data_IF_707122157272
#
_entry.id   IF_707122157272
#
_cell.length_a   1.000
_cell.length_b   1.000
_cell.length_c   1.000
_cell.angle_alpha   90.00
_cell.angle_beta   90.00
_cell.angle_gamma   90.00
#
_symmetry.space_group_name_H-M   'P 1'
#
loop_
_entity.id
_entity.type
_entity.pdbx_description
1 polymer ?
#
# COMPACT_ATOMS: atom_id res chain seq x y z
N UNK A 1 4.51 -24.87 94.84
CA UNK A 1 4.84 -23.74 94.35
C UNK A 1 4.64 -23.91 92.76
N UNK A 2 3.83 -23.29 92.28
CA UNK A 2 3.34 -23.57 90.48
C UNK A 2 3.69 -22.39 89.97
N UNK A 3 4.56 -22.91 88.89
CA UNK A 3 5.38 -22.16 88.15
C UNK A 3 4.50 -21.41 86.78
N UNK A 4 3.60 -20.10 86.70
CA UNK A 4 3.29 -20.50 85.53
C UNK A 4 4.32 -19.89 84.27
N UNK A 5 4.24 -20.36 83.39
CA UNK A 5 4.70 -20.31 81.58
C UNK A 5 3.94 -19.57 80.96
N UNK A 6 4.50 -18.20 80.82
CA UNK A 6 3.55 -17.28 79.71
C UNK A 6 3.85 -17.27 78.21
N UNK A 7 3.40 -18.14 77.97
CA UNK A 7 3.56 -18.07 76.12
C UNK A 7 2.97 -17.09 75.37
N UNK A 8 4.11 -16.61 75.21
CA UNK A 8 4.05 -14.61 74.03
C UNK A 8 4.06 -15.45 72.83
N UNK A 9 2.66 -15.40 71.95
CA UNK A 9 2.71 -15.98 70.80
C UNK A 9 2.60 -14.52 69.84
N UNK A 10 3.76 -14.33 69.15
CA UNK A 10 3.73 -13.37 67.84
C UNK A 10 3.31 -13.69 66.91
N UNK A 11 2.14 -12.74 66.59
CA UNK A 11 1.22 -12.69 65.50
C UNK A 11 1.91 -11.91 64.21
N UNK A 12 2.41 -12.45 63.27
CA UNK A 12 3.14 -11.59 61.92
C UNK A 12 2.38 -11.41 61.39
N UNK A 13 1.74 -10.37 61.13
CA UNK A 13 0.86 -10.19 60.35
C UNK A 13 1.67 -9.51 58.37
N UNK A 14 1.90 -11.12 57.90
CA UNK A 14 2.31 -10.93 56.51
C UNK A 14 1.29 -10.01 55.46
N UNK A 15 1.98 -8.86 55.11
CA UNK A 15 0.88 -7.55 54.33
C UNK A 15 1.61 -8.45 53.23
N UNK A 16 1.11 -9.10 52.61
CA UNK A 16 0.77 -9.04 50.74
C UNK A 16 1.20 -7.97 49.98
N UNK A 17 2.19 -7.46 49.60
CA UNK A 17 2.11 -6.56 48.92
C UNK A 17 1.82 -7.07 47.70
N UNK A 18 -0.05 -7.07 46.82
CA UNK A 18 0.16 -6.92 45.69
C UNK A 18 0.49 -5.69 44.72
N UNK A 19 1.58 -6.42 44.11
CA UNK A 19 2.26 -5.21 43.52
C UNK A 19 1.12 -5.76 42.07
N UNK A 20 0.34 -5.23 41.57
CA UNK A 20 -0.43 -4.79 40.24
C UNK A 20 0.58 -4.03 39.33
N UNK A 21 1.42 -5.39 38.53
CA UNK A 21 1.54 -4.63 36.93
C UNK A 21 0.81 -4.44 36.50
N UNK A 22 -0.17 -3.22 36.59
CA UNK A 22 -0.36 -2.90 35.42
C UNK A 22 0.37 -2.50 34.11
N UNK A 23 0.42 -3.32 33.09
CA UNK A 23 0.59 -3.30 31.92
C UNK A 23 -0.31 -2.41 31.62
N UNK A 24 0.38 -0.68 30.76
CA UNK A 24 -0.66 -0.04 29.94
C UNK A 24 -0.81 -0.81 28.94
N UNK A 25 -2.01 -1.21 28.30
CA UNK A 25 -2.47 -1.71 27.28
C UNK A 25 -1.54 -0.05 26.29
N UNK A 26 -1.02 -0.46 25.53
CA UNK A 26 -0.25 0.76 24.26
C UNK A 26 -2.07 1.05 23.86
N UNK A 27 -2.45 1.62 24.06
CA UNK A 27 -3.21 2.21 22.52
C UNK A 27 -3.16 1.66 21.45
N UNK A 28 -3.40 1.03 20.47
CA UNK A 28 -3.00 0.29 19.32
C UNK A 28 -2.62 2.07 18.65
N UNK A 29 -1.67 2.40 17.78
CA UNK A 29 -1.30 3.40 17.37
C UNK A 29 -2.28 3.34 15.98
N UNK A 30 -3.14 4.36 15.90
CA UNK A 30 -3.68 4.38 14.66
C UNK A 30 -3.29 4.18 13.20
N UNK A 31 -3.40 3.02 12.42
CA UNK A 31 -2.58 2.74 11.05
C UNK A 31 -3.35 3.87 10.25
N UNK A 32 -2.08 4.09 9.46
CA UNK A 32 -2.79 4.63 8.29
C UNK A 32 -1.69 4.25 7.11
N UNK A 33 -2.98 4.04 6.55
CA UNK A 33 -2.63 3.55 4.95
C UNK A 33 -3.06 4.47 4.11
N UNK A 34 -1.55 4.34 2.71
CA UNK A 34 -1.95 5.33 1.68
C UNK A 34 -1.46 4.56 0.62
N UNK A 35 -2.40 4.26 -0.49
CA UNK A 35 -2.40 3.64 -1.57
C UNK A 35 -2.29 4.66 -2.53
N UNK A 36 -1.13 3.96 -3.37
CA UNK A 36 -0.45 5.11 -4.78
C UNK A 36 -0.55 4.37 -5.81
N UNK A 37 -1.24 4.62 -6.82
CA UNK A 37 -1.29 3.83 -8.35
C UNK A 37 -0.68 4.93 -9.16
N UNK A 38 -0.13 4.50 -10.11
CA UNK A 38 0.40 4.86 -11.40
C UNK A 38 0.35 4.14 -12.67
N UNK A 39 -0.81 4.38 -13.33
CA UNK A 39 -1.16 4.12 -14.72
C UNK A 39 0.17 4.33 -15.85
N UNK A 40 0.47 3.09 -16.40
CA UNK A 40 1.41 3.48 -17.90
C UNK A 40 2.92 3.25 -17.14
N UNK A 41 2.95 3.16 -15.87
CA UNK A 41 4.55 2.77 -15.31
C UNK A 41 4.22 1.53 -15.29
N UNK A 42 5.69 0.84 -16.59
CA UNK A 42 5.98 -0.56 -16.78
C UNK A 42 7.10 -1.07 -15.39
N UNK A 43 7.25 -2.14 -15.18
CA UNK A 43 7.95 -2.78 -14.39
C UNK A 43 9.94 -2.38 -14.70
N UNK A 44 9.92 -2.64 -16.36
CA UNK A 44 10.79 -2.14 -16.79
C UNK A 44 11.22 -0.96 -16.44
N UNK A 45 10.58 0.08 -16.72
CA UNK A 45 11.04 1.65 -15.85
C UNK A 45 11.67 1.55 -14.41
N UNK A 46 10.83 0.44 -13.65
CA UNK A 46 11.33 0.49 -12.51
C UNK A 46 12.52 0.11 -12.17
N UNK A 47 12.65 -0.93 -12.44
CA UNK A 47 13.42 -2.05 -12.34
C UNK A 47 15.23 -1.39 -13.22
N UNK A 48 15.29 -1.59 -14.24
CA UNK A 48 15.96 -1.33 -15.70
C UNK A 48 16.09 0.44 -15.64
N UNK A 49 15.23 1.27 -15.32
CA UNK A 49 15.55 2.42 -15.88
C UNK A 49 14.85 2.84 -17.12
N UNK A 50 15.17 4.17 -17.62
CA UNK A 50 14.75 4.61 -18.68
C UNK A 50 15.45 3.52 -20.02
N UNK A 51 14.19 3.40 -21.11
CA UNK A 51 14.47 2.71 -21.92
C UNK A 51 15.39 3.44 -23.19
N UNK A 52 15.98 3.46 -23.99
CA UNK A 52 16.70 3.68 -24.71
C UNK A 52 15.91 3.89 -26.17
N UNK A 53 15.01 2.59 -26.65
CA UNK A 53 14.31 2.61 -27.55
C UNK A 53 13.17 3.61 -27.69
N UNK A 54 12.66 3.45 -26.44
CA UNK A 54 11.02 4.79 -26.16
C UNK A 54 11.84 6.56 -26.35
N UNK A 55 12.87 6.43 -25.76
CA UNK A 55 13.69 7.80 -25.82
C UNK A 55 13.64 8.04 -27.10
N UNK A 56 14.34 7.08 -27.70
CA UNK A 56 14.97 7.53 -29.25
C UNK A 56 13.80 7.58 -30.20
N UNK A 57 12.49 7.43 -30.27
CA UNK A 57 11.44 6.77 -30.88
C UNK A 57 10.53 8.69 -30.63
N UNK A 58 10.45 8.75 -32.20
CA UNK A 58 10.03 9.83 -32.31
C UNK A 58 8.43 10.87 -32.02
N UNK A 59 7.87 9.78 -32.39
CA UNK A 59 6.71 9.65 -31.87
C UNK A 59 6.10 10.00 -30.44
N UNK A 60 7.03 9.44 -29.13
CA UNK A 60 6.45 9.25 -28.19
C UNK A 60 7.47 10.71 -27.54
N UNK A 61 8.51 11.69 -27.85
CA UNK A 61 9.62 11.72 -27.29
C UNK A 61 9.53 13.04 -28.66
N UNK A 62 9.52 14.47 -27.81
CA UNK A 62 10.29 15.55 -28.49
C UNK A 62 11.59 16.21 -28.23
N UNK A 63 11.97 15.75 -27.66
CA UNK A 63 13.65 16.18 -26.98
C UNK A 63 14.00 14.69 -26.44
N UNK A 64 14.65 13.90 -27.51
CA UNK A 64 15.76 12.89 -27.18
C UNK A 64 16.81 13.05 -26.18
N UNK A 65 17.33 14.19 -27.33
CA UNK A 65 18.76 14.63 -26.35
C UNK A 65 18.65 14.68 -25.08
N UNK A 66 17.99 15.61 -24.77
CA UNK A 66 17.17 16.22 -22.91
C UNK A 66 17.15 14.64 -22.06
N UNK A 67 16.22 13.87 -22.55
CA UNK A 67 15.54 12.94 -21.96
C UNK A 67 17.15 12.08 -21.66
N UNK A 68 17.65 11.71 -22.91
CA UNK A 68 18.79 11.00 -22.58
C UNK A 68 20.06 11.51 -21.94
N UNK A 69 20.35 12.85 -21.80
CA UNK A 69 21.11 13.29 -20.76
C UNK A 69 21.07 13.22 -19.25
N UNK A 70 19.36 13.80 -19.20
CA UNK A 70 18.90 13.48 -17.97
C UNK A 70 18.84 12.15 -17.55
N UNK A 71 18.10 11.20 -17.75
CA UNK A 71 17.66 9.88 -17.22
C UNK A 71 18.51 8.88 -17.86
N UNK A 72 19.28 8.26 -18.89
CA UNK A 72 20.24 7.61 -19.41
C UNK A 72 21.44 7.45 -18.91
N UNK A 73 21.54 6.22 -18.65
CA UNK A 73 22.86 5.73 -18.17
C UNK A 73 23.22 4.23 -18.50
N UNK A 74 24.25 4.05 -18.89
CA UNK A 74 24.77 2.69 -19.52
C UNK A 74 24.30 1.44 -18.52
N UNK A 75 25.11 1.78 -16.84
CA UNK A 75 24.53 0.88 -16.25
C UNK A 75 22.82 0.91 -15.35
N UNK A 76 22.28 -0.51 -15.62
CA UNK A 76 20.96 -0.75 -15.38
C UNK A 76 20.79 0.26 -13.83
N UNK A 77 21.67 -0.33 -12.76
CA UNK A 77 21.42 0.49 -11.42
C UNK A 77 21.19 1.67 -11.51
N UNK A 78 22.83 2.63 -11.61
CA UNK A 78 22.46 3.99 -11.85
C UNK A 78 21.48 4.85 -12.78
N UNK A 79 21.34 4.11 -14.22
CA UNK A 79 19.87 4.59 -14.94
C UNK A 79 18.66 4.68 -14.03
N UNK A 80 18.17 3.80 -13.19
CA UNK A 80 16.73 3.30 -12.68
C UNK A 80 16.67 4.22 -11.61
N UNK A 81 17.92 4.50 -10.72
CA UNK A 81 18.15 5.55 -9.61
C UNK A 81 17.72 6.66 -10.17
N UNK A 82 18.60 7.11 -11.70
CA UNK A 82 18.45 8.34 -12.37
C UNK A 82 16.89 8.53 -12.32
N UNK A 83 15.99 7.88 -13.06
CA UNK A 83 14.66 7.51 -13.36
C UNK A 83 13.78 7.82 -12.15
N UNK A 84 14.33 7.57 -11.24
CA UNK A 84 13.18 7.01 -9.68
C UNK A 84 13.91 7.33 -8.51
N UNK A 85 14.72 8.45 -8.36
CA UNK A 85 15.92 8.28 -7.25
C UNK A 85 14.84 8.53 -5.98
N UNK A 86 13.71 7.95 -5.50
CA UNK A 86 13.43 8.33 -4.27
C UNK A 86 12.50 7.06 -4.00
N UNK A 87 12.26 5.72 -4.81
CA UNK A 87 12.15 4.78 -5.15
C UNK A 87 13.39 3.84 -4.88
N UNK A 88 14.28 4.23 -5.55
CA UNK A 88 15.44 3.55 -5.16
C UNK A 88 16.68 4.18 -4.01
N UNK A 89 16.91 5.31 -3.57
CA UNK A 89 17.18 5.57 -2.49
C UNK A 89 16.38 5.62 -1.25
N UNK A 90 15.08 5.42 -1.31
CA UNK A 90 14.52 5.44 0.04
C UNK A 90 13.16 4.05 0.11
N UNK A 91 12.74 3.78 -0.94
CA UNK A 91 11.70 3.13 -0.81
C UNK A 91 12.28 1.58 -0.84
N UNK A 92 13.47 1.12 -1.70
CA UNK A 92 14.29 0.39 -1.65
C UNK A 92 15.34 0.06 -0.58
N UNK A 93 15.52 1.07 -0.04
CA UNK A 93 16.43 0.78 1.22
C UNK A 93 15.65 0.72 2.80
N UNK A 94 14.40 1.19 2.94
CA UNK A 94 13.62 0.91 4.13
C UNK A 94 12.38 0.34 3.74
N UNK A 95 11.96 -0.16 2.44
CA UNK A 95 10.56 -0.94 2.60
C UNK A 95 11.08 -1.92 1.77
N UNK A 96 10.23 -2.89 0.52
CA UNK A 96 10.63 -3.93 0.04
C UNK A 96 9.87 -3.15 -1.36
N UNK A 97 10.37 -4.11 -2.61
CA UNK A 97 9.80 -4.08 -3.96
C UNK A 97 9.57 -5.11 -4.40
N UNK A 98 8.26 -5.39 -5.05
CA UNK A 98 7.76 -6.61 -5.57
C UNK A 98 7.96 -6.62 -7.62
N UNK A 99 7.94 -7.41 -7.83
CA UNK A 99 7.70 -7.30 -9.66
C UNK A 99 9.15 -7.50 -10.45
N UNK A 100 9.88 -7.66 -9.88
CA UNK A 100 11.30 -7.64 -10.80
C UNK A 100 11.39 -8.96 -11.23
N UNK A 101 10.99 -8.75 -12.71
CA UNK A 101 10.77 -10.02 -13.65
C UNK A 101 12.27 -10.72 -13.82
N UNK A 102 13.12 -10.17 -14.32
CA UNK A 102 14.20 -10.01 -13.92
C UNK A 102 15.25 -11.48 -12.80
N UNK A 103 14.01 -11.46 -11.48
CA UNK A 103 14.67 -12.49 -10.67
C UNK A 103 13.67 -13.68 -10.86
N UNK A 104 12.21 -13.53 -11.45
CA UNK A 104 11.27 -14.21 -11.42
C UNK A 104 9.64 -14.23 -10.49
N UNK A 105 10.70 -12.84 -10.07
CA UNK A 105 9.25 -12.11 -8.99
C UNK A 105 8.28 -11.37 -9.89
N UNK A 106 7.16 -12.07 -10.10
CA UNK A 106 6.15 -11.55 -10.94
C UNK A 106 5.12 -10.79 -9.70
N UNK A 107 4.65 -9.51 -10.51
CA UNK A 107 3.65 -9.20 -9.86
C UNK A 107 2.68 -8.78 -11.39
N UNK A 108 1.50 -9.57 -11.25
CA UNK A 108 0.59 -9.26 -12.58
C UNK A 108 -0.42 -9.46 -11.89
N UNK A 109 -1.63 -8.70 -12.62
CA UNK A 109 -2.94 -8.51 -12.78
C UNK A 109 -3.69 -10.07 -13.56
N UNK A 110 -4.38 -10.55 -12.97
CA UNK A 110 -5.28 -11.50 -13.87
C UNK A 110 -6.23 -11.40 -14.66
N UNK A 111 -6.97 -10.53 -14.65
CA UNK A 111 -8.10 -9.84 -15.52
C UNK A 111 -7.13 -9.66 -17.40
N UNK A 112 -8.06 -10.57 -18.09
CA UNK A 112 -7.85 -10.58 -19.57
C UNK A 112 -7.84 -9.29 -20.50
N UNK A 113 -8.33 -8.47 -19.88
CA UNK A 113 -8.84 -6.70 -20.45
C UNK A 113 -7.74 -5.97 -20.30
N UNK A 114 -6.50 -5.26 -21.26
CA UNK A 114 -5.78 -4.72 -20.97
C UNK A 114 -6.39 -3.11 -20.92
N UNK A 115 -7.23 -2.24 -19.92
CA UNK A 115 -7.75 -2.04 -19.78
C UNK A 115 -7.62 -1.20 -18.46
N UNK A 116 -7.27 0.13 -18.07
CA UNK A 116 -7.09 0.76 -16.70
C UNK A 116 -8.66 0.42 -15.76
N UNK A 117 -9.58 0.93 -16.22
CA UNK A 117 -10.87 0.08 -15.12
C UNK A 117 -10.54 -1.41 -14.37
N UNK A 118 -10.53 -2.64 -15.66
CA UNK A 118 -9.96 -3.79 -14.72
C UNK A 118 -9.30 -3.88 -14.16
N UNK A 119 -8.37 -3.32 -14.41
CA UNK A 119 -6.93 -3.79 -13.80
C UNK A 119 -7.24 -2.37 -12.19
N UNK A 120 -7.60 -1.87 -12.24
CA UNK A 120 -8.32 -0.88 -10.59
C UNK A 120 -9.24 -1.83 -10.09
N UNK A 121 -10.26 -2.22 -10.41
CA UNK A 121 -11.23 -3.17 -10.16
C UNK A 121 -10.50 -4.18 -9.51
N UNK A 122 -9.66 -5.01 -10.11
CA UNK A 122 -8.75 -5.96 -9.43
C UNK A 122 -7.41 -5.70 -8.53
N UNK A 123 -7.12 -4.81 -8.75
CA UNK A 123 -6.27 -4.15 -7.34
C UNK A 123 -7.27 -3.56 -6.23
N UNK A 124 -8.73 -3.02 -6.56
CA UNK A 124 -9.21 -2.26 -5.16
C UNK A 124 -10.43 -3.64 -4.54
N UNK A 125 -10.34 -4.81 -5.55
CA UNK A 125 -10.95 -5.88 -4.92
C UNK A 125 -10.69 -7.00 -4.85
N UNK A 126 -9.21 -7.48 -4.97
CA UNK A 126 -8.40 -8.56 -4.82
C UNK A 126 -9.43 -9.22 -6.02
N UNK A 127 -9.67 -9.64 -7.08
CA UNK A 127 -10.24 -10.27 -8.06
C UNK A 127 -10.51 -9.67 -9.15
N UNK A 128 -10.40 -10.29 -10.35
CA UNK A 128 -10.58 -9.86 -11.37
C UNK A 128 -12.42 -9.81 -11.97
N UNK A 129 -12.81 -9.25 -12.74
CA UNK A 129 -14.30 -9.72 -13.23
C UNK A 129 -14.27 -9.18 -14.80
N UNK A 130 -13.53 -9.55 -15.29
CA UNK A 130 -13.99 -10.07 -16.71
C UNK A 130 -15.25 -9.74 -17.65
N UNK A 131 -16.33 -10.57 -16.80
CA UNK A 131 -17.44 -10.50 -17.29
C UNK A 131 -18.30 -9.21 -17.12
N UNK A 132 -18.15 -8.50 -16.16
CA UNK A 132 -18.89 -7.31 -16.01
C UNK A 132 -18.00 -5.96 -16.36
N UNK A 133 -16.64 -6.10 -15.95
CA UNK A 133 -15.61 -5.08 -16.35
C UNK A 133 -14.41 -5.34 -17.50
N UNK A 134 -14.98 -4.75 -18.42
CA UNK A 134 -14.25 -5.01 -19.79
C UNK A 134 -13.92 -3.92 -20.78
N UNK A 135 -13.94 -2.82 -19.75
CA UNK A 135 -13.63 -1.53 -20.85
C UNK A 135 -13.50 -0.15 -20.05
N UNK A 136 -13.05 0.75 -20.63
CA UNK A 136 -12.64 1.78 -19.36
C UNK A 136 -14.38 2.92 -19.28
N UNK A 137 -15.35 2.34 -19.84
CA UNK A 137 -16.79 2.66 -19.91
C UNK A 137 -16.89 3.44 -18.67
N UNK A 138 -17.80 4.66 -18.37
CA UNK A 138 -18.21 4.94 -16.98
C UNK A 138 -19.31 4.23 -17.12
N UNK A 139 -19.68 3.41 -16.50
CA UNK A 139 -20.05 2.33 -15.46
C UNK A 139 -19.99 2.58 -14.02
N UNK A 140 -20.94 2.44 -13.13
CA UNK A 140 -20.52 2.21 -11.48
C UNK A 140 -20.16 1.12 -11.63
N UNK A 141 -18.95 0.81 -10.86
CA UNK A 141 -18.38 -0.64 -10.37
C UNK A 141 -19.47 -1.67 -9.66
N UNK A 142 -19.93 -2.57 -9.98
CA UNK A 142 -20.65 -3.35 -9.31
C UNK A 142 -19.96 -4.41 -8.08
N UNK A 143 -18.91 -3.98 -7.91
CA UNK A 143 -18.25 -5.22 -6.73
C UNK A 143 -17.65 -3.92 -5.62
N UNK A 144 -17.72 -4.37 -4.96
CA UNK A 144 -17.35 -3.51 -3.44
C UNK A 144 -15.93 -4.05 -3.04
N UNK A 145 -15.51 -3.04 -3.21
CA UNK A 145 -14.33 -2.22 -2.88
C UNK A 145 -13.33 -2.51 -1.22
N UNK A 146 -12.30 -2.89 -1.39
CA UNK A 146 -12.14 -2.72 0.04
C UNK A 146 -11.21 -0.97 1.30
N UNK A 147 -11.77 -0.35 -0.14
CA UNK A 147 -12.35 1.12 0.70
C UNK A 147 -13.65 1.33 1.14
N UNK A 148 -14.77 0.67 0.36
CA UNK A 148 -15.61 0.47 1.07
C UNK A 148 -16.10 -0.23 2.12
N UNK A 149 -14.89 -1.32 2.12
CA UNK A 149 -15.18 -2.03 3.50
C UNK A 149 -14.61 -1.29 4.86
N UNK A 150 -13.26 -0.40 4.39
CA UNK A 150 -12.80 0.09 5.53
C UNK A 150 -13.72 1.02 5.87
N UNK A 151 -14.55 1.98 5.32
CA UNK A 151 -15.12 3.04 5.21
C UNK A 151 -16.73 2.22 5.96
N UNK A 152 -16.99 1.34 5.46
CA UNK A 152 -18.21 1.11 6.74
C UNK A 152 -17.97 0.41 8.24
N UNK A 153 -16.67 0.11 8.37
CA UNK A 153 -16.12 -0.29 9.74
C UNK A 153 -16.25 1.21 10.68
N UNK A 154 -16.06 1.95 10.20
CA UNK A 154 -15.94 3.48 10.23
C UNK A 154 -16.83 4.68 10.25
N UNK A 155 -18.26 3.90 9.99
CA UNK A 155 -19.50 4.91 9.42
C UNK A 155 -19.89 6.05 9.90
N UNK A 156 -18.88 6.50 11.47
CA UNK A 156 -19.17 8.39 11.92
C UNK A 156 -17.97 8.84 11.48
N UNK A 157 -16.72 8.22 11.18
CA UNK A 157 -15.51 8.72 10.95
C UNK A 157 -15.36 8.78 9.61
N UNK A 158 -15.28 9.78 8.47
CA UNK A 158 -14.57 9.70 7.41
C UNK A 158 -13.42 9.72 6.91
N UNK A 159 -13.19 8.41 7.40
CA UNK A 159 -11.51 8.20 7.51
C UNK A 159 -10.94 7.57 5.94
N UNK A 160 -11.62 7.09 4.99
CA UNK A 160 -11.34 6.91 3.72
C UNK A 160 -11.18 8.16 2.85
N UNK A 161 -10.94 8.47 2.11
CA UNK A 161 -11.06 9.14 0.86
C UNK A 161 -9.97 8.82 -0.28
N UNK A 162 -10.38 8.93 -1.57
CA UNK A 162 -10.08 8.62 -2.71
C UNK A 162 -9.62 9.88 -3.50
N UNK A 163 -8.55 10.22 -4.46
CA UNK A 163 -8.31 11.31 -5.18
C UNK A 163 -7.58 10.57 -6.47
N UNK A 164 -8.16 11.03 -7.49
CA UNK A 164 -7.82 10.34 -8.69
C UNK A 164 -7.66 12.03 -10.12
N UNK A 165 -6.98 11.76 -10.99
CA UNK A 165 -6.82 12.78 -12.11
C UNK A 165 -7.87 12.57 -12.92
N UNK A 166 -8.67 11.43 -13.13
CA UNK A 166 -9.05 10.28 -14.42
C UNK A 166 -10.69 10.41 -13.84
N UNK A 167 -11.16 11.28 -14.75
CA UNK A 167 -12.70 11.19 -14.92
C UNK A 167 -13.36 9.97 -14.89
N UNK A 168 -12.72 8.14 -15.02
CA UNK A 168 -13.66 7.47 -15.00
C UNK A 168 -13.76 6.95 -12.99
N UNK A 169 -12.65 7.59 -12.38
CA UNK A 169 -11.99 6.99 -11.21
C UNK A 169 -13.52 6.94 -10.46
N UNK A 170 -14.44 8.01 -10.38
CA UNK A 170 -15.52 8.09 -9.61
C UNK A 170 -16.64 6.62 -10.00
N UNK A 171 -16.52 6.34 -11.03
CA UNK A 171 -16.57 4.92 -11.06
C UNK A 171 -16.24 3.66 -10.73
N UNK A 172 -15.34 3.75 -10.69
CA UNK A 172 -14.01 2.73 -10.17
C UNK A 172 -14.94 2.68 -8.90
N UNK A 173 -14.59 3.40 -8.42
CA UNK A 173 -14.78 3.14 -6.68
C UNK A 173 -16.57 3.52 -6.46
N UNK A 174 -17.07 3.58 -7.52
CA UNK A 174 -18.75 3.83 -7.49
C UNK A 174 -19.16 4.50 -6.46
N UNK A 175 -18.98 5.84 -6.29
CA UNK A 175 -19.02 6.91 -5.37
C UNK A 175 -20.27 7.02 -5.32
N UNK A 176 -21.63 6.94 -5.49
CA UNK A 176 -22.73 6.62 -5.46
C UNK A 176 -23.15 5.97 -4.61
N UNK A 177 -22.59 4.92 -4.18
CA UNK A 177 -22.85 4.03 -3.12
C UNK A 177 -21.40 4.00 -2.30
N UNK A 178 -20.58 4.43 -2.21
CA UNK A 178 -19.54 4.16 -1.43
C UNK A 178 -19.68 5.09 -0.56
N UNK A 179 -19.69 6.98 -1.15
CA UNK A 179 -20.10 7.69 -0.35
C UNK A 179 -18.30 8.35 -0.40
N UNK A 180 -17.35 7.98 -0.61
CA UNK A 180 -16.15 8.05 -0.98
C UNK A 180 -15.62 9.33 -1.26
#
# INVERSE_FOLDING_TARGET
MRKFVLSMSFFGCLTLLNVSCQTEEETPKEARVILITMDGLRWKELFTGADSLLIAHAQYVQDSAALKSKFWRADPQARRKALMPFVWDSIATFGQLYGNREYDNKVDLTNQHFFSYPGYNEILTGTADDKRIHSNDKINNPNITFLEKIASLYPQQERVAAFGSWDVFPFIINEERSKI
#
